data_IF_528290429238
#
_entry.id   IF_528290429238
#
_cell.length_a   1.000
_cell.length_b   1.000
_cell.length_c   1.000
_cell.angle_alpha   90.00
_cell.angle_beta   90.00
_cell.angle_gamma   90.00
#
_symmetry.space_group_name_H-M   'P 1'
#
loop_
_entity.id
_entity.type
_entity.pdbx_description
1 polymer ?
#
# COMPACT_ATOMS: atom_id res chain seq x y z
N UNK A 1 5.61 -12.18 6.49
CA UNK A 1 4.93 -10.64 6.53
C UNK A 1 5.88 -10.08 7.12
N UNK A 2 5.92 -8.65 6.70
CA UNK A 2 7.07 -7.74 7.71
C UNK A 2 5.95 -7.46 9.30
N UNK A 3 4.55 -7.31 8.75
CA UNK A 3 3.97 -6.79 10.01
C UNK A 3 4.02 -8.14 11.26
N UNK A 4 3.50 -9.29 11.15
CA UNK A 4 3.62 -10.42 11.59
C UNK A 4 5.11 -10.44 12.03
N UNK A 5 6.44 -10.29 11.75
CA UNK A 5 7.34 -10.51 12.48
C UNK A 5 7.95 -8.84 13.10
N UNK A 6 6.99 -7.66 13.07
CA UNK A 6 7.50 -6.77 13.49
C UNK A 6 6.07 -7.27 15.23
N UNK A 7 5.65 -7.10 14.70
CA UNK A 7 4.77 -8.16 16.44
C UNK A 7 5.73 -8.85 17.09
N UNK A 8 6.17 -10.13 16.74
CA UNK A 8 6.37 -11.06 17.07
C UNK A 8 7.59 -10.50 17.95
N UNK A 9 8.48 -9.67 16.86
CA UNK A 9 9.91 -8.82 17.61
C UNK A 9 9.34 -8.08 18.92
N UNK A 10 8.58 -7.49 19.09
CA UNK A 10 7.68 -6.46 19.89
C UNK A 10 7.61 -7.03 21.08
N UNK A 11 6.80 -8.12 21.09
CA UNK A 11 6.42 -9.07 21.85
C UNK A 11 7.79 -10.03 22.12
N UNK A 12 8.33 -10.40 21.53
CA UNK A 12 10.02 -10.91 22.30
C UNK A 12 10.99 -9.73 22.94
N UNK A 13 10.38 -8.73 22.71
CA UNK A 13 11.34 -7.54 23.51
C UNK A 13 10.35 -7.42 24.76
N UNK A 14 9.22 -8.00 24.79
CA UNK A 14 8.43 -7.46 26.26
C UNK A 14 7.71 -6.60 26.07
N UNK A 15 7.49 -5.65 24.93
CA UNK A 15 6.31 -5.18 25.00
C UNK A 15 4.95 -5.48 24.58
N UNK A 16 4.14 -5.57 24.95
CA UNK A 16 2.60 -5.70 25.28
C UNK A 16 1.07 -5.08 25.04
N UNK A 17 1.94 -3.73 24.88
CA UNK A 17 0.76 -2.81 25.45
C UNK A 17 1.27 -1.83 23.96
N UNK A 18 0.67 -2.44 22.89
CA UNK A 18 1.27 -1.84 21.62
C UNK A 18 -0.34 -2.02 20.56
N UNK A 19 -0.41 -1.65 19.58
CA UNK A 19 -1.58 -1.58 18.38
C UNK A 19 -0.81 -1.00 17.05
N UNK A 20 -0.80 -2.12 16.01
CA UNK A 20 -0.35 -1.89 14.67
C UNK A 20 -1.75 -1.11 14.22
N UNK A 21 -2.07 -0.20 13.39
CA UNK A 21 -3.08 0.15 12.73
C UNK A 21 -2.75 0.08 11.39
N UNK A 22 -3.53 -0.44 10.63
CA UNK A 22 -2.62 -0.80 9.05
C UNK A 22 -4.17 -0.39 8.00
N UNK A 23 -3.64 0.93 7.71
CA UNK A 23 -4.18 1.92 6.13
C UNK A 23 -4.25 1.21 5.04
N UNK A 24 -5.07 0.54 4.25
CA UNK A 24 -5.45 -0.15 3.15
C UNK A 24 -6.20 0.17 1.98
N UNK A 25 -5.97 0.50 1.27
CA UNK A 25 -7.04 0.98 -0.01
C UNK A 25 -8.09 -0.31 -0.01
N UNK A 26 -7.84 -1.13 -0.39
CA UNK A 26 -9.12 -2.06 -0.59
C UNK A 26 -9.76 -3.01 0.44
N UNK A 27 -10.67 -2.52 0.66
CA UNK A 27 -11.99 -3.04 1.79
C UNK A 27 -11.90 -4.54 1.52
N UNK A 28 -11.64 -5.45 0.88
CA UNK A 28 -11.50 -6.78 0.82
C UNK A 28 -10.30 -7.41 1.74
N UNK A 29 -9.28 -6.59 1.56
CA UNK A 29 -8.01 -7.24 1.85
C UNK A 29 -8.11 -6.45 3.68
N UNK A 30 -8.11 -5.67 4.22
CA UNK A 30 -8.47 -4.76 5.50
C UNK A 30 -9.36 -6.26 5.99
N UNK A 31 -10.56 -6.19 5.99
CA UNK A 31 -11.45 -7.51 6.13
C UNK A 31 -10.91 -8.57 6.24
N UNK A 32 -9.87 -8.86 5.43
CA UNK A 32 -9.03 -10.68 5.64
C UNK A 32 -8.12 -10.67 6.55
N UNK A 33 -7.22 -9.24 6.75
CA UNK A 33 -6.21 -8.96 7.34
C UNK A 33 -7.09 -9.47 8.88
N UNK A 34 -7.57 -8.22 9.39
CA UNK A 34 -8.72 -8.32 10.48
C UNK A 34 -8.70 -9.49 11.18
N UNK A 35 -9.57 -10.47 10.56
CA UNK A 35 -9.76 -11.56 10.67
C UNK A 35 -8.74 -13.23 10.88
N UNK A 36 -7.51 -12.27 10.49
CA UNK A 36 -6.49 -13.96 11.31
C UNK A 36 -6.08 -13.37 12.55
N UNK A 37 -5.74 -14.96 13.27
CA UNK A 37 -5.47 -15.44 14.35
C UNK A 37 -4.29 -14.55 14.75
N UNK A 38 -3.13 -14.36 13.93
CA UNK A 38 -1.96 -14.27 14.01
C UNK A 38 -2.06 -12.79 14.87
N UNK A 39 -2.90 -12.01 15.04
CA UNK A 39 -2.43 -10.78 15.28
C UNK A 39 -2.69 -10.35 16.83
N UNK A 40 -3.70 -11.60 17.50
CA UNK A 40 -3.63 -11.71 19.12
C UNK A 40 -3.98 -10.01 19.45
N UNK A 41 -4.79 -9.30 19.18
CA UNK A 41 -5.41 -8.15 19.78
C UNK A 41 -4.40 -7.13 19.51
N UNK A 42 -3.72 -6.91 19.20
CA UNK A 42 -2.51 -5.93 18.28
C UNK A 42 -3.23 -5.39 17.29
N UNK A 43 -4.08 -5.55 16.49
CA UNK A 43 -4.29 -5.19 15.02
C UNK A 43 -5.38 -4.60 15.13
N UNK A 44 -5.24 -2.94 14.13
CA UNK A 44 -6.61 -2.69 13.61
C UNK A 44 -6.39 -2.52 12.41
N UNK A 45 -7.31 -2.56 11.28
CA UNK A 45 -7.06 -2.17 10.01
C UNK A 45 -8.49 -1.39 9.77
N UNK A 46 -8.17 -0.05 8.70
CA UNK A 46 -9.21 0.39 8.55
C UNK A 46 -9.00 1.06 6.70
N UNK A 47 -10.32 0.55 6.28
CA UNK A 47 -10.00 0.78 4.56
C UNK A 47 -10.42 2.57 4.37
N UNK A 48 -9.10 2.31 3.89
CA UNK A 48 -9.11 4.53 3.34
C UNK A 48 -8.05 4.60 2.43
N UNK A 49 -8.37 5.73 1.73
CA UNK A 49 -7.65 5.95 0.53
C UNK A 49 -6.21 6.93 0.71
N UNK A 50 -5.37 6.92 0.63
CA UNK A 50 -4.08 7.69 1.42
C UNK A 50 -3.71 8.93 0.59
N UNK A 51 -4.87 8.95 -0.69
CA UNK A 51 -4.36 10.43 -1.31
C UNK A 51 -5.57 11.81 -0.81
N UNK A 52 -6.14 11.46 0.34
CA UNK A 52 -6.97 11.93 0.72
C UNK A 52 -7.63 11.91 2.69
N UNK A 53 -6.28 10.79 3.05
CA UNK A 53 -6.04 10.45 4.62
C UNK A 53 -5.65 11.65 5.76
N UNK A 54 -6.71 11.55 6.40
CA UNK A 54 -6.36 12.92 7.64
C UNK A 54 -6.14 11.84 8.98
N UNK A 55 -4.93 12.18 9.83
CA UNK A 55 -4.85 11.65 10.30
C UNK A 55 -6.12 11.81 11.44
N UNK A 56 -6.69 10.76 13.00
CA UNK A 56 -7.20 10.96 13.67
C UNK A 56 -6.77 10.58 15.50
N UNK A 57 -5.53 10.14 15.00
CA UNK A 57 -4.67 9.51 16.22
C UNK A 57 -3.05 10.42 16.35
N UNK A 58 -2.48 9.93 17.21
CA UNK A 58 -1.22 9.88 17.13
C UNK A 58 -0.31 8.73 16.87
N UNK A 59 1.22 8.85 16.19
CA UNK A 59 1.28 7.57 16.22
C UNK A 59 2.96 7.40 16.29
N UNK A 60 3.72 6.50 17.20
CA UNK A 60 4.98 6.80 17.47
C UNK A 60 5.85 6.42 16.86
N UNK A 61 5.41 5.27 15.13
CA UNK A 61 5.92 5.42 14.07
C UNK A 61 5.00 4.99 13.15
N UNK A 62 5.11 5.37 11.69
CA UNK A 62 4.58 5.36 10.39
C UNK A 62 5.51 4.21 9.77
N UNK A 63 5.14 3.50 9.46
CA UNK A 63 5.59 2.71 8.25
C UNK A 63 5.13 2.67 6.72
N UNK A 64 5.82 3.30 5.75
CA UNK A 64 5.19 2.66 4.23
C UNK A 64 6.27 1.87 3.63
N UNK A 65 5.72 0.96 3.70
CA UNK A 65 6.00 -0.05 2.57
C UNK A 65 5.27 -0.71 1.66
N UNK A 66 6.21 -0.54 0.49
CA UNK A 66 5.51 -0.63 -1.05
C UNK A 66 4.33 0.02 -1.43
N UNK A 67 4.07 1.11 -0.80
CA UNK A 67 2.41 1.56 -1.21
C UNK A 67 2.89 2.95 -1.56
N UNK A 68 3.93 4.03 -1.30
CA UNK A 68 4.26 5.50 -1.60
C UNK A 68 3.58 5.84 -2.80
N UNK A 69 4.14 4.44 -4.12
CA UNK A 69 4.23 4.43 -5.27
C UNK A 69 2.86 4.06 -5.76
N UNK A 70 1.64 4.02 -5.32
CA UNK A 70 0.66 4.17 -5.50
C UNK A 70 -0.33 5.14 -5.28
N UNK A 71 0.35 6.16 -4.67
CA UNK A 71 -0.31 7.66 -3.95
C UNK A 71 -0.14 8.55 -4.96
N UNK A 72 -0.59 9.55 -5.13
CA UNK A 72 -0.93 10.50 -6.35
C UNK A 72 -0.28 11.84 -5.55
N UNK A 73 -0.97 11.71 -4.52
CA UNK A 73 -0.96 13.27 -3.35
C UNK A 73 0.22 13.00 -2.68
N UNK A 74 0.99 12.87 -2.89
CA UNK A 74 2.62 12.34 -1.87
C UNK A 74 3.09 13.87 -0.90
N UNK A 75 2.75 14.95 -1.47
CA UNK A 75 2.38 16.21 -0.41
C UNK A 75 1.84 16.11 0.60
N UNK A 76 0.83 15.69 0.05
CA UNK A 76 -0.48 15.94 1.27
C UNK A 76 -0.13 14.74 2.12
N UNK A 77 -0.09 13.44 1.60
CA UNK A 77 0.22 12.62 2.21
C UNK A 77 1.65 12.49 3.24
N UNK A 78 3.06 13.01 3.31
CA UNK A 78 3.61 13.15 3.79
C UNK A 78 3.30 14.42 5.18
N UNK A 79 2.93 15.67 4.47
CA UNK A 79 1.92 16.81 5.82
C UNK A 79 1.20 15.81 6.70
N UNK A 80 0.81 15.02 6.32
CA UNK A 80 -0.93 14.16 7.20
C UNK A 80 -0.08 13.02 7.79
N UNK A 81 1.43 12.46 7.30
CA UNK A 81 2.07 11.52 8.45
C UNK A 81 3.07 12.49 9.20
N UNK A 82 3.48 13.70 8.93
CA UNK A 82 3.90 14.57 9.89
C UNK A 82 3.11 14.88 10.75
N UNK A 83 1.67 15.39 10.49
CA UNK A 83 1.11 15.37 11.48
C UNK A 83 0.84 14.41 12.13
N UNK A 84 0.43 13.39 12.02
CA UNK A 84 0.25 12.06 12.81
C UNK A 84 0.83 11.97 14.15
N UNK A 85 2.53 12.28 13.31
CA UNK A 85 3.83 11.51 14.58
C UNK A 85 3.90 12.41 15.91
N UNK A 86 3.94 11.57 16.85
CA UNK A 86 4.38 12.26 17.88
C UNK A 86 5.84 12.87 17.73
N UNK A 87 5.94 14.03 18.87
CA UNK A 87 7.07 14.73 18.56
C UNK A 87 8.87 14.03 18.56
N UNK A 88 8.66 12.58 18.82
CA UNK A 88 9.83 11.80 19.09
C UNK A 88 9.60 10.69 18.20
N UNK A 89 8.53 10.25 16.82
CA UNK A 89 7.93 9.79 16.47
C UNK A 89 8.97 9.90 15.54
N UNK A 90 8.60 8.59 14.71
CA UNK A 90 9.84 7.90 13.45
C UNK A 90 8.70 7.53 12.36
N UNK A 91 9.03 8.39 10.85
CA UNK A 91 8.63 7.74 10.01
C UNK A 91 9.48 6.81 9.11
N UNK A 92 9.25 5.65 8.65
CA UNK A 92 10.39 4.78 7.92
C UNK A 92 9.24 4.37 6.69
N UNK A 93 10.32 4.27 5.48
CA UNK A 93 9.66 4.12 4.19
C UNK A 93 10.55 3.30 3.49
N UNK A 94 10.30 1.98 3.09
CA UNK A 94 11.11 1.64 1.73
C UNK A 94 9.98 0.66 0.56
N UNK A 95 10.47 2.08 -0.07
CA UNK A 95 9.86 2.24 -1.54
C UNK A 95 10.68 2.69 -2.56
N UNK A 96 10.44 2.60 -3.97
CA UNK A 96 10.88 3.13 -5.14
C UNK A 96 9.52 3.46 -5.69
N UNK A 97 9.62 5.12 -5.52
CA UNK A 97 8.61 6.10 -6.15
C UNK A 97 9.13 6.38 -7.49
N UNK A 98 9.06 5.28 -8.18
CA UNK A 98 9.56 5.78 -9.90
C UNK A 98 9.15 7.36 -10.31
N UNK A 99 9.48 7.21 -11.41
CA UNK A 99 9.06 9.20 -11.81
C UNK A 99 7.63 9.14 -12.33
N UNK A 100 7.48 8.14 -12.83
CA UNK A 100 5.94 8.32 -12.99
C UNK A 100 5.05 7.16 -11.98
N UNK A 101 5.39 6.52 -11.11
CA UNK A 101 4.83 5.58 -10.24
C UNK A 101 4.99 4.08 -11.40
N UNK A 102 4.14 3.56 -11.14
CA UNK A 102 3.94 2.47 -11.45
C UNK A 102 3.20 2.20 -13.24
N UNK A 103 3.03 3.73 -13.47
CA UNK A 103 2.65 3.75 -14.64
C UNK A 103 3.47 3.78 -15.67
N UNK A 104 2.99 3.55 -17.00
CA UNK A 104 3.61 4.32 -18.26
C UNK A 104 3.69 5.60 -18.77
N UNK A 105 4.84 5.68 -18.88
CA UNK A 105 5.09 6.96 -19.48
C UNK A 105 4.25 7.26 -20.79
N UNK A 106 3.50 8.24 -21.63
CA UNK A 106 2.30 8.33 -22.02
C UNK A 106 3.21 8.00 -23.96
N UNK A 107 4.53 7.93 -24.05
CA UNK A 107 4.55 7.19 -25.62
C UNK A 107 5.13 5.96 -25.46
N UNK A 108 4.95 5.23 -24.01
CA UNK A 108 5.01 3.81 -23.54
C UNK A 108 4.23 3.30 -23.83
N UNK A 109 2.57 3.60 -23.52
CA UNK A 109 1.96 3.37 -23.49
C UNK A 109 0.71 3.39 -24.69
N UNK A 110 1.44 4.46 -25.10
CA UNK A 110 0.90 4.47 -27.11
C UNK A 110 1.46 3.32 -27.74
N UNK A 111 2.89 3.01 -28.00
CA UNK A 111 3.60 1.41 -28.48
C UNK A 111 2.73 0.20 -27.66
N UNK A 112 2.43 0.11 -26.88
CA UNK A 112 1.91 -0.87 -25.78
C UNK A 112 0.54 -1.66 -26.46
N UNK A 113 -0.36 0.05 -26.43
CA UNK A 113 -1.52 -0.08 -26.74
C UNK A 113 -1.34 -0.50 -28.09
N UNK A 114 -0.81 -0.05 -29.32
CA UNK A 114 -0.29 -0.43 -30.66
C UNK A 114 -0.02 -1.82 -30.80
N UNK A 115 1.07 -2.14 -29.93
CA UNK A 115 1.17 -3.92 -30.00
C UNK A 115 -0.40 -4.37 -29.41
N UNK A 116 -0.73 -4.72 -28.67
CA UNK A 116 -2.32 -4.95 -28.31
C UNK A 116 -2.99 -5.41 -29.22
N UNK A 117 -3.34 -4.09 -29.93
CA UNK A 117 -4.51 -4.03 -31.29
C UNK A 117 -3.99 -5.17 -32.46
N UNK A 118 -2.36 -5.34 -32.60
CA UNK A 118 -2.11 -5.69 -33.47
C UNK A 118 -1.68 -7.65 -33.27
N UNK A 119 -1.62 -7.96 -31.96
CA UNK A 119 -1.50 -9.47 -31.49
C UNK A 119 -2.51 -10.31 -31.71
N UNK A 120 -2.37 -11.17 -31.86
CA UNK A 120 -3.53 -11.90 -31.61
C UNK A 120 -3.72 -12.53 -30.33
N UNK A 121 -5.29 -12.52 -29.85
CA UNK A 121 -5.59 -12.74 -28.33
C UNK A 121 -5.07 -14.18 -27.71
N UNK A 122 -4.44 -14.81 -27.89
CA UNK A 122 -4.21 -15.74 -27.34
C UNK A 122 -2.70 -15.60 -26.93
N UNK A 123 -2.21 -14.23 -26.94
CA UNK A 123 -1.19 -13.67 -26.00
C UNK A 123 -1.73 -12.44 -25.62
N UNK A 124 -2.97 -12.02 -25.36
CA UNK A 124 -3.61 -11.40 -24.44
C UNK A 124 -4.23 -11.91 -23.64
N UNK A 125 -4.27 -13.12 -23.10
CA UNK A 125 -4.64 -13.89 -22.03
C UNK A 125 -4.00 -13.93 -20.67
N UNK A 126 -4.32 -13.42 -19.91
CA UNK A 126 -3.57 -13.13 -18.28
C UNK A 126 -4.01 -14.37 -17.68
N UNK A 127 -3.09 -14.32 -16.18
CA UNK A 127 -3.39 -15.86 -15.87
C UNK A 127 -4.41 -15.99 -14.76
N UNK A 128 -5.32 -14.71 -14.47
CA UNK A 128 -7.02 -15.07 -14.41
C UNK A 128 -8.06 -15.05 -15.83
N UNK A 129 -7.34 -15.82 -16.70
CA UNK A 129 -8.14 -16.37 -18.01
C UNK A 129 -8.77 -15.40 -18.77
N UNK A 130 -8.42 -14.07 -18.55
CA UNK A 130 -9.41 -12.83 -19.59
C UNK A 130 -8.39 -12.36 -20.34
N UNK A 131 -9.18 -12.19 -21.51
CA UNK A 131 -8.34 -11.36 -22.60
C UNK A 131 -8.37 -9.83 -22.40
N UNK A 132 -7.19 -9.51 -22.23
CA UNK A 132 -7.14 -7.88 -22.43
C UNK A 132 -6.69 -7.36 -24.03
N UNK A 133 -7.88 -6.22 -24.30
CA UNK A 133 -7.89 -5.73 -25.78
C UNK A 133 -7.07 -4.42 -25.26
N UNK A 134 -6.69 -3.79 -24.13
CA UNK A 134 -6.05 -2.75 -24.06
C UNK A 134 -5.64 -2.67 -22.91
N UNK A 135 -4.42 -2.05 -22.85
CA UNK A 135 -3.43 -1.75 -21.20
C UNK A 135 -4.16 -0.95 -20.44
N UNK A 136 -4.46 -1.22 -19.21
CA UNK A 136 -5.28 -0.34 -17.95
C UNK A 136 -3.16 0.06 -17.57
N UNK A 137 -3.23 1.60 -17.24
CA UNK A 137 -2.32 2.05 -16.62
C UNK A 137 -3.12 2.21 -15.10
#
# INVERSE_FOLDING_TARGET
MLEIALIKKLLEMGETDFVIEALELSPVRSERAQKRKDWNGVWSSKAIDLNSWVPDEKYSTVIAKDTLHHVLELEHLFDSIHAALEDNGVSVTTDMIGRNGHMRWPETLELIQGILKFIPDHYKTNHLKRVEHEYVN
#
